data_IF_772982051772
#
_entry.id   IF_772982051772
#
_cell.length_a   1.000
_cell.length_b   1.000
_cell.length_c   1.000
_cell.angle_alpha   90.00
_cell.angle_beta   90.00
_cell.angle_gamma   90.00
#
_symmetry.space_group_name_H-M   'P 1'
#
loop_
_entity.id
_entity.type
_entity.pdbx_description
1 polymer ?
#
# COMPACT_ATOMS: atom_id res chain seq x y z
N UNK A 1 -23.33 15.89 -2.53
CA UNK A 1 -21.90 15.24 -3.43
C UNK A 1 -20.92 15.96 -2.39
N UNK A 2 -20.72 17.06 -2.40
CA UNK A 2 -19.77 17.66 -1.53
C UNK A 2 -18.95 17.15 0.02
N UNK A 3 -20.40 16.85 0.61
CA UNK A 3 -19.85 16.69 2.09
C UNK A 3 -19.29 15.13 2.15
N UNK A 4 -19.88 14.24 0.99
CA UNK A 4 -19.39 12.71 0.90
C UNK A 4 -18.12 12.69 0.38
N UNK A 5 -17.54 13.86 -0.53
CA UNK A 5 -15.94 13.94 -0.61
C UNK A 5 -15.23 14.41 0.15
N UNK A 6 -15.36 15.61 0.89
CA UNK A 6 -15.35 15.93 2.22
C UNK A 6 -14.45 14.99 3.17
N UNK A 7 -15.65 14.29 3.64
CA UNK A 7 -15.59 13.18 4.39
C UNK A 7 -14.11 11.70 4.20
N UNK A 8 -14.34 11.54 2.96
CA UNK A 8 -13.20 10.66 2.33
C UNK A 8 -11.98 11.15 1.91
N UNK A 9 -11.81 12.43 1.33
CA UNK A 9 -10.80 13.83 1.71
C UNK A 9 -10.26 13.24 3.02
N UNK A 10 -10.94 13.87 4.00
CA UNK A 10 -10.17 13.43 5.85
C UNK A 10 -9.56 12.25 6.03
N UNK A 11 -11.01 11.05 5.77
CA UNK A 11 -10.25 10.00 5.92
C UNK A 11 -8.88 9.73 5.50
N UNK A 12 -8.48 10.26 4.12
CA UNK A 12 -7.35 9.89 3.20
C UNK A 12 -6.04 9.77 3.86
N UNK A 13 -6.83 12.06 4.31
CA UNK A 13 -5.43 12.50 5.37
C UNK A 13 -4.91 11.67 6.50
N UNK A 14 -6.16 11.40 7.65
CA UNK A 14 -6.13 10.78 8.60
C UNK A 14 -4.78 9.76 8.40
N UNK A 15 -5.21 8.64 7.40
CA UNK A 15 -4.77 7.29 6.98
C UNK A 15 -3.24 8.00 6.72
N UNK A 16 -3.12 9.09 6.20
CA UNK A 16 -1.71 9.33 5.61
C UNK A 16 -1.02 10.21 7.33
N UNK A 17 -1.36 10.86 7.90
CA UNK A 17 -1.27 10.84 9.12
C UNK A 17 -0.28 9.58 9.77
N UNK A 18 -1.25 8.78 10.07
CA UNK A 18 -1.17 7.40 10.57
C UNK A 18 0.09 6.83 10.17
N UNK A 19 0.13 6.77 8.67
CA UNK A 19 1.96 5.88 8.34
C UNK A 19 2.63 6.57 8.94
N UNK A 20 2.79 8.38 8.29
CA UNK A 20 3.75 9.00 8.63
C UNK A 20 4.33 8.97 10.11
N UNK A 21 3.04 9.11 11.37
CA UNK A 21 3.65 8.49 12.48
C UNK A 21 4.20 7.05 12.49
N UNK A 22 3.57 6.41 11.99
CA UNK A 22 4.37 4.81 12.13
C UNK A 22 5.87 4.81 11.68
N UNK A 23 6.23 5.57 10.36
CA UNK A 23 7.69 5.57 10.31
C UNK A 23 8.08 6.45 10.88
N UNK A 24 7.79 7.77 11.51
CA UNK A 24 8.67 8.38 12.52
C UNK A 24 8.77 7.73 14.14
N UNK A 25 7.79 7.18 14.72
CA UNK A 25 7.88 5.97 15.72
C UNK A 25 8.78 5.35 15.30
N UNK A 26 9.20 4.72 14.24
CA UNK A 26 10.37 3.19 13.64
C UNK A 26 11.74 4.61 13.90
N UNK A 27 12.27 5.57 13.05
CA UNK A 27 12.72 6.22 13.55
C UNK A 27 13.03 6.80 14.73
N UNK A 28 12.74 6.88 15.44
CA UNK A 28 12.60 7.23 17.26
C UNK A 28 13.37 5.63 17.45
N UNK A 29 12.59 4.67 17.40
CA UNK A 29 13.37 3.41 17.85
C UNK A 29 14.69 3.09 17.53
N UNK A 30 14.87 3.35 16.46
CA UNK A 30 16.30 2.74 15.95
C UNK A 30 16.99 4.02 16.72
N UNK A 31 16.75 4.82 16.71
CA UNK A 31 18.00 6.06 16.98
C UNK A 31 18.19 5.83 18.87
N UNK A 32 17.03 5.48 19.59
CA UNK A 32 17.23 5.13 20.98
C UNK A 32 17.50 3.60 21.18
N UNK A 33 17.47 3.03 20.45
CA UNK A 33 18.63 1.08 20.69
C UNK A 33 19.94 1.47 20.90
N UNK A 34 20.70 1.47 21.89
CA UNK A 34 21.96 1.80 21.37
C UNK A 34 23.12 0.92 21.33
N UNK A 35 22.40 -0.43 20.98
CA UNK A 35 23.11 -2.02 20.49
C UNK A 35 22.37 -2.31 19.71
N UNK A 36 22.71 -2.36 18.62
CA UNK A 36 21.86 -2.85 17.15
C UNK A 36 22.62 -4.49 17.15
N UNK A 37 22.42 -5.42 17.64
CA UNK A 37 22.57 -6.43 18.07
C UNK A 37 22.63 -7.67 16.37
N UNK A 38 21.84 -6.84 15.49
CA UNK A 38 21.72 -7.23 14.21
C UNK A 38 21.57 -6.35 13.31
N UNK A 39 22.91 -5.74 12.82
CA UNK A 39 22.37 -4.27 11.92
C UNK A 39 22.05 -4.62 10.68
N UNK A 40 22.17 -5.52 9.90
CA UNK A 40 21.64 -6.66 8.45
C UNK A 40 20.35 -6.45 8.82
N UNK A 41 19.61 -6.75 9.55
CA UNK A 41 18.48 -7.05 9.50
C UNK A 41 17.61 -5.71 10.24
N UNK A 42 17.96 -5.06 10.87
CA UNK A 42 17.47 -3.66 10.96
C UNK A 42 17.49 -2.86 9.80
N UNK A 43 18.79 -2.73 9.16
CA UNK A 43 19.00 -2.21 7.65
C UNK A 43 17.68 -2.71 6.87
N UNK A 44 17.22 -4.10 6.81
CA UNK A 44 16.55 -4.27 5.91
C UNK A 44 15.38 -4.16 6.29
N UNK A 45 14.78 -4.16 7.51
CA UNK A 45 13.22 -3.55 8.04
C UNK A 45 13.25 -1.99 8.29
N UNK A 46 14.31 -1.21 7.84
CA UNK A 46 14.56 0.13 8.02
C UNK A 46 13.99 0.58 5.95
N UNK A 47 14.44 -0.55 5.51
CA UNK A 47 14.33 -0.33 4.03
C UNK A 47 12.64 -0.64 3.58
N UNK A 48 11.83 -1.87 4.31
CA UNK A 48 10.61 -1.79 4.54
C UNK A 48 9.41 -0.84 4.92
N UNK A 49 10.29 -0.58 6.09
CA UNK A 49 9.28 0.48 6.17
C UNK A 49 9.27 1.99 5.92
N UNK A 50 10.38 2.38 5.43
CA UNK A 50 10.76 3.61 4.29
C UNK A 50 9.82 2.94 3.01
N UNK A 51 9.63 1.76 2.11
CA UNK A 51 9.19 1.69 1.43
C UNK A 51 7.65 1.28 1.52
N UNK A 52 7.22 1.27 2.01
CA UNK A 52 6.18 0.90 2.94
C UNK A 52 5.10 2.41 2.97
N UNK A 53 6.26 3.12 3.89
CA UNK A 53 5.37 4.92 4.07
C UNK A 53 5.70 5.57 2.48
N UNK A 54 6.77 5.21 1.48
CA UNK A 54 6.91 6.17 0.29
C UNK A 54 5.49 5.16 -0.53
N UNK A 55 5.59 4.24 -1.26
CA UNK A 55 4.37 3.68 -1.69
C UNK A 55 3.45 3.52 -1.28
N UNK A 56 2.61 3.58 0.05
CA UNK A 56 1.66 4.23 1.04
C UNK A 56 1.05 5.48 0.99
N UNK A 57 1.84 6.56 0.75
CA UNK A 57 1.51 8.17 0.31
C UNK A 57 1.33 8.07 -1.02
N UNK A 58 1.96 7.38 -1.55
CA UNK A 58 2.15 7.35 -3.30
C UNK A 58 0.12 7.02 -3.75
N UNK A 59 -0.06 6.09 -2.69
CA UNK A 59 -1.62 5.12 -3.02
C UNK A 59 -2.25 5.97 -2.86
N UNK A 60 -2.41 7.08 -1.73
CA UNK A 60 -3.31 7.69 -1.07
C UNK A 60 -3.60 8.93 -1.48
N UNK A 61 -2.23 9.28 -2.41
CA UNK A 61 -2.20 10.70 -3.29
C UNK A 61 -2.89 10.40 -4.69
N UNK A 62 -3.12 9.06 -5.05
CA UNK A 62 -3.61 8.24 -6.70
C UNK A 62 -4.76 8.30 -5.96
N UNK A 63 -5.16 7.51 -4.80
CA UNK A 63 -6.85 7.65 -5.02
C UNK A 63 -7.40 9.25 -4.56
N UNK A 64 -6.65 10.12 -3.48
CA UNK A 64 -7.51 11.71 -4.18
C UNK A 64 -7.21 11.81 -5.29
N UNK A 65 -6.89 11.73 -6.05
CA UNK A 65 -6.92 11.99 -7.68
C UNK A 65 -7.99 11.36 -8.69
N UNK A 66 -7.84 9.82 -8.01
CA UNK A 66 -9.47 8.90 -8.64
C UNK A 66 -10.61 9.58 -7.77
N UNK A 67 -10.82 10.01 -6.47
CA UNK A 67 -11.83 10.50 -6.08
C UNK A 67 -12.09 12.12 -6.95
N UNK A 68 -11.58 12.73 -7.50
CA UNK A 68 -11.92 13.94 -7.96
C UNK A 68 -12.31 13.63 -9.59
N UNK A 69 -11.69 12.36 -10.19
CA UNK A 69 -12.18 11.88 -11.54
C UNK A 69 -13.64 11.62 -11.33
N UNK A 70 -14.11 11.17 -10.21
CA UNK A 70 -15.62 10.41 -9.73
C UNK A 70 -16.39 11.68 -10.00
N UNK A 71 -15.80 12.62 -9.26
CA UNK A 71 -16.95 14.12 -8.79
C UNK A 71 -16.67 14.64 -9.83
N UNK A 72 -16.22 14.55 -11.30
CA UNK A 72 -16.14 15.08 -12.20
C UNK A 72 -16.82 14.13 -13.49
N UNK A 73 -17.39 13.33 -13.08
CA UNK A 73 -17.96 12.08 -13.98
C UNK A 73 -17.09 11.66 -14.88
N UNK A 74 -16.27 11.38 -14.98
CA UNK A 74 -14.64 10.91 -15.21
C UNK A 74 -14.61 9.41 -14.91
N UNK A 75 -15.00 9.06 -14.04
CA UNK A 75 -14.77 7.61 -13.39
C UNK A 75 -14.32 6.81 -13.85
N UNK A 76 -14.84 6.31 -15.18
CA UNK A 76 -14.09 5.64 -16.23
C UNK A 76 -13.83 6.22 -17.66
N UNK A 77 -12.25 6.54 -17.33
CA UNK A 77 -11.72 7.35 -17.89
C UNK A 77 -10.46 6.36 -18.39
N UNK A 78 -9.47 6.97 -19.50
CA UNK A 78 -8.29 6.72 -19.73
C UNK A 78 -7.76 7.19 -18.10
N UNK A 79 -7.59 8.26 -18.02
CA UNK A 79 -7.20 8.93 -16.59
C UNK A 79 -7.42 8.03 -15.65
N UNK A 80 -8.35 7.52 -15.77
CA UNK A 80 -8.86 6.44 -14.09
C UNK A 80 -8.48 5.36 -13.83
N UNK A 81 -8.10 4.69 -15.41
CA UNK A 81 -7.32 3.42 -15.94
C UNK A 81 -5.74 3.80 -15.25
N UNK A 82 -5.46 4.46 -15.87
CA UNK A 82 -4.06 4.78 -15.92
C UNK A 82 -3.58 5.24 -14.12
N UNK A 83 -4.67 5.49 -13.14
CA UNK A 83 -4.42 5.73 -11.77
C UNK A 83 -4.61 4.31 -11.07
N UNK A 84 -5.56 3.41 -11.48
CA UNK A 84 -5.68 2.05 -11.17
C UNK A 84 -4.38 1.09 -11.56
N UNK A 85 -4.00 1.51 -12.56
CA UNK A 85 -2.73 0.54 -12.92
C UNK A 85 -1.63 0.94 -11.85
N UNK A 86 -1.09 1.87 -11.95
CA UNK A 86 -0.49 3.08 -10.71
C UNK A 86 -0.61 2.41 -9.53
N UNK A 87 -1.47 2.14 -8.69
CA UNK A 87 -1.81 1.85 -7.63
C UNK A 87 -1.60 0.38 -7.23
N UNK A 88 -1.86 -0.20 -8.50
CA UNK A 88 -1.43 -1.68 -8.86
C UNK A 88 -0.18 -2.00 -8.65
N UNK A 89 0.54 -1.09 -9.37
CA UNK A 89 2.33 -1.16 -9.64
C UNK A 89 3.05 -1.02 -7.59
N UNK A 90 2.21 -0.11 -7.33
CA UNK A 90 2.74 0.56 -5.75
C UNK A 90 2.22 -0.58 -5.03
N UNK A 91 1.00 -1.58 -5.21
CA UNK A 91 0.77 -2.49 -3.65
C UNK A 91 1.37 -3.70 -4.11
N UNK A 92 2.15 -3.72 -5.66
CA UNK A 92 2.85 -4.94 -5.85
C UNK A 92 4.58 -4.64 -5.40
N UNK A 93 4.88 -3.37 -5.34
CA UNK A 93 6.05 -2.85 -4.44
C UNK A 93 6.34 -3.15 -3.05
N UNK A 94 4.88 -2.92 -2.80
CA UNK A 94 4.86 -2.80 -1.11
C UNK A 94 4.56 -4.51 -0.79
N UNK A 95 4.33 -5.59 -1.29
CA UNK A 95 3.84 -6.83 -1.62
C UNK A 95 5.90 -7.53 -1.21
N UNK A 96 6.56 -6.89 -2.40
CA UNK A 96 7.82 -7.45 -2.59
C UNK A 96 8.35 -6.97 -1.54
N UNK A 97 8.39 -5.32 -0.84
CA UNK A 97 8.86 -4.93 0.59
C UNK A 97 9.07 -5.73 1.13
N UNK A 98 7.34 -6.34 1.67
CA UNK A 98 7.41 -7.18 2.78
C UNK A 98 8.29 -8.58 3.08
N UNK A 99 8.74 -9.12 2.06
CA UNK A 99 9.78 -10.38 1.99
C UNK A 99 10.77 -9.79 2.34
N UNK A 100 11.68 -8.52 2.59
CA UNK A 100 12.55 -7.87 3.35
C UNK A 100 11.73 -8.23 4.26
N UNK A 101 11.17 -8.19 4.91
CA UNK A 101 10.99 -7.94 6.50
C UNK A 101 11.02 -9.69 6.75
N UNK A 102 10.93 -10.31 6.51
CA UNK A 102 11.08 -12.07 6.61
C UNK A 102 12.11 -12.25 7.82
N UNK A 103 13.34 -11.77 7.66
CA UNK A 103 14.47 -12.14 7.98
C UNK A 103 14.63 -11.52 9.85
N UNK A 104 14.06 -10.55 9.52
CA UNK A 104 13.63 -9.96 10.83
C UNK A 104 12.58 -10.83 12.17
N UNK A 105 11.47 -11.27 11.34
CA UNK A 105 10.66 -12.52 12.44
C UNK A 105 11.30 -13.58 12.48
N UNK A 106 12.42 -14.01 11.95
CA UNK A 106 13.06 -15.18 11.72
C UNK A 106 13.86 -14.99 13.27
N UNK A 107 14.88 -13.55 12.91
CA UNK A 107 15.64 -13.33 14.27
C UNK A 107 14.52 -13.18 16.03
N UNK A 108 13.65 -11.94 15.55
CA UNK A 108 12.76 -12.46 16.54
C UNK A 108 12.28 -13.41 17.04
N UNK A 109 12.07 -14.86 16.51
CA UNK A 109 11.17 -16.04 16.60
C UNK A 109 12.76 -16.74 17.37
N UNK A 110 14.38 -16.38 16.79
CA UNK A 110 15.19 -17.01 17.58
C UNK A 110 15.37 -16.45 19.08
N UNK A 111 14.94 -15.06 19.24
CA UNK A 111 15.77 -14.15 20.19
C UNK A 111 14.19 -14.78 21.47
N UNK A 112 13.44 -15.21 21.36
CA UNK A 112 12.31 -15.26 22.23
C UNK A 112 11.67 -17.12 22.33
N UNK A 113 12.71 -17.85 21.71
CA UNK A 113 12.55 -19.08 21.70
C UNK A 113 10.93 -19.52 21.01
N UNK A 114 10.12 -18.94 20.50
CA UNK A 114 9.46 -18.85 19.86
C UNK A 114 9.11 -18.75 17.99
N UNK A 115 9.13 -20.47 18.21
CA UNK A 115 8.87 -20.32 16.74
C UNK A 115 7.62 -20.16 15.64
N UNK A 116 6.55 -19.97 16.95
CA UNK A 116 5.52 -19.51 15.95
C UNK A 116 5.68 -17.99 15.63
N UNK A 117 6.67 -17.16 15.91
CA UNK A 117 6.52 -15.93 15.57
C UNK A 117 6.80 -16.20 13.65
N UNK A 118 7.21 -16.94 13.26
CA UNK A 118 7.86 -17.02 11.85
C UNK A 118 6.93 -17.04 10.84
N UNK A 119 5.34 -18.37 11.70
CA UNK A 119 4.16 -17.70 11.05
C UNK A 119 3.36 -17.43 11.07
N UNK A 120 3.33 -16.35 12.12
CA UNK A 120 2.89 -14.99 11.70
C UNK A 120 3.28 -14.20 11.01
N UNK A 121 5.11 -14.08 10.91
CA UNK A 121 5.52 -13.36 9.93
C UNK A 121 5.02 -13.46 8.47
N UNK A 122 4.80 -14.97 8.22
CA UNK A 122 4.52 -15.58 7.13
C UNK A 122 3.44 -14.97 6.32
N UNK A 123 2.06 -14.97 7.72
CA UNK A 123 0.74 -14.54 6.97
C UNK A 123 0.78 -13.37 7.07
N UNK A 124 1.63 -11.92 7.56
CA UNK A 124 1.79 -10.56 7.38
C UNK A 124 2.41 -10.54 6.02
N UNK A 125 3.14 -11.16 5.59
CA UNK A 125 3.52 -11.15 4.53
C UNK A 125 2.99 -11.94 2.66
N UNK A 126 1.92 -12.10 3.29
CA UNK A 126 1.12 -13.09 2.80
C UNK A 126 -0.18 -12.15 2.60
N UNK A 127 -0.54 -11.01 3.32
CA UNK A 127 -1.24 -10.36 2.89
C UNK A 127 -1.21 -9.20 2.01
N UNK A 128 -0.53 -8.69 1.67
CA UNK A 128 0.04 -7.40 0.40
C UNK A 128 -0.21 -8.08 -0.66
N UNK A 129 0.49 -8.98 -0.71
CA UNK A 129 0.01 -10.16 -1.68
C UNK A 129 -1.22 -10.76 -2.19
N UNK A 130 -2.18 -10.69 -1.54
CA UNK A 130 -3.61 -11.18 -1.81
C UNK A 130 -3.88 -9.54 -2.08
N UNK A 131 -3.82 -8.69 -1.61
CA UNK A 131 -3.98 -7.36 -2.04
C UNK A 131 -3.98 -7.20 -3.31
N UNK A 132 -2.47 -7.66 -4.15
CA UNK A 132 -2.27 -7.02 -5.00
C UNK A 132 -3.25 -8.75 -6.43
N UNK A 133 -2.99 -9.44 -5.64
CA UNK A 133 -4.03 -9.94 -6.74
C UNK A 133 -5.31 -9.46 -6.72
N UNK A 134 -5.82 -9.30 -5.96
CA UNK A 134 -6.99 -8.59 -6.04
C UNK A 134 -7.06 -7.17 -6.83
N UNK A 135 -6.03 -6.54 -6.47
CA UNK A 135 -6.34 -5.17 -7.26
C UNK A 135 -6.01 -5.51 -9.16
N UNK A 136 -5.65 -6.60 -8.92
CA UNK A 136 -4.99 -7.08 -10.44
C UNK A 136 -6.61 -7.69 -11.03
N UNK A 137 -7.02 -7.69 -10.39
CA UNK A 137 -8.41 -8.30 -11.08
C UNK A 137 -10.01 -7.05 -10.87
N UNK A 138 -9.29 -6.30 -10.02
CA UNK A 138 -10.48 -4.62 -9.83
C UNK A 138 -9.83 -3.65 -11.34
N UNK A 139 -8.06 -3.78 -11.65
CA UNK A 139 -7.46 -3.25 -12.44
C UNK A 139 -8.29 -3.84 -14.23
N UNK A 140 -8.17 -5.06 -14.17
CA UNK A 140 -9.13 -5.48 -15.30
C UNK A 140 -10.40 -5.46 -15.79
N UNK A 141 -11.48 -5.63 -14.64
CA UNK A 141 -12.70 -4.98 -14.49
C UNK A 141 -12.77 -3.51 -15.01
N UNK A 142 -11.63 -2.88 -14.72
CA UNK A 142 -11.78 -1.28 -14.72
C UNK A 142 -12.29 -0.99 -16.52
N UNK A 143 -10.84 -1.78 -16.90
CA UNK A 143 -10.50 -1.71 -17.76
C UNK A 143 -11.75 -2.12 -18.93
N UNK A 144 -12.02 -3.60 -18.62
CA UNK A 144 -13.50 -3.97 -19.50
C UNK A 144 -14.94 -2.75 -19.44
N UNK A 145 -14.82 -2.46 -18.15
CA UNK A 145 -15.70 -1.34 -18.00
C UNK A 145 -15.60 -0.12 -18.81
N UNK A 146 -14.82 0.43 -18.77
CA UNK A 146 -14.36 1.44 -19.93
C UNK A 146 -14.72 1.34 -21.36
N UNK A 147 -14.45 0.03 -21.42
CA UNK A 147 -14.38 -0.44 -23.31
C UNK A 147 -15.88 -0.48 -23.49
N UNK A 148 -17.00 -0.97 -22.30
CA UNK A 148 -17.91 -0.99 -22.53
C UNK A 148 -18.92 0.26 -22.46
N UNK A 149 -18.35 1.07 -21.91
CA UNK A 149 -19.09 2.41 -21.82
C UNK A 149 -18.58 3.45 -23.54
N UNK A 150 -17.63 3.24 -23.99
CA UNK A 150 -17.05 3.37 -24.94
C UNK A 150 -17.98 3.35 -26.40
N UNK A 151 -17.80 1.94 -26.00
CA UNK A 151 -19.00 1.14 -27.41
C UNK A 151 -20.23 1.60 -27.33
N UNK A 152 -20.76 1.60 -26.46
CA UNK A 152 -21.91 2.13 -26.04
C UNK A 152 -22.00 3.92 -26.77
N UNK A 153 -21.41 4.63 -26.53
CA UNK A 153 -20.93 5.79 -26.73
C UNK A 153 -20.75 5.93 -28.30
N UNK A 154 -20.38 4.67 -29.58
CA UNK A 154 -20.31 4.83 -30.73
C UNK A 154 -21.40 4.39 -31.28
N UNK A 155 -22.44 3.47 -30.61
CA UNK A 155 -23.69 3.46 -30.92
C UNK A 155 -24.79 3.81 -30.92
N UNK A 156 -24.66 5.11 -30.46
CA UNK A 156 -25.99 5.82 -30.23
C UNK A 156 -25.27 7.36 -31.12
#
# INVERSE_FOLDING_TARGET
MKFRRTILDLALLFITGVIWLMGFLYVIQVSTSRQLEHPIVISLLGITMLGTVIFGTQIMYFLHRMLALIANHKAFSLASINLVKKIRRDIGCISLCFLFAMPFFVTAADADDAPGVVLLGAAVVCAPFAIYVLSQIIEDLFVSAFHLQKDHDLTV
#
